data_IF_645796178626
#
_entry.id   IF_645796178626
#
_cell.length_a   1.000
_cell.length_b   1.000
_cell.length_c   1.000
_cell.angle_alpha   90.00
_cell.angle_beta   90.00
_cell.angle_gamma   90.00
#
_symmetry.space_group_name_H-M   'P 1'
#
loop_
_entity.id
_entity.type
_entity.pdbx_description
1 polymer ?
#
# COMPACT_ATOMS: atom_id res chain seq x y z
N UNK A 1 -20.50 10.84 0.99
CA UNK A 1 -20.35 9.93 -0.96
C UNK A 1 -18.53 9.96 -0.87
N UNK A 2 -18.05 8.91 -0.80
CA UNK A 2 -16.48 8.71 -1.08
C UNK A 2 -16.31 9.58 -2.88
N UNK A 3 -15.42 10.31 -2.95
CA UNK A 3 -15.32 10.95 -4.04
C UNK A 3 -14.90 10.00 -5.35
N UNK A 4 -15.46 10.38 -5.99
CA UNK A 4 -15.51 9.55 -7.70
C UNK A 4 -13.57 9.51 -7.76
N UNK A 5 -13.05 10.21 -7.67
CA UNK A 5 -11.45 10.48 -7.96
C UNK A 5 -11.00 9.54 -7.28
N UNK A 6 -11.42 9.43 -5.92
CA UNK A 6 -10.54 8.53 -5.10
C UNK A 6 -10.13 7.14 -5.41
N UNK A 7 -11.93 6.36 -5.19
CA UNK A 7 -12.64 5.24 -5.76
C UNK A 7 -11.50 5.41 -7.25
N UNK A 8 -11.31 6.03 -8.39
CA UNK A 8 -10.76 6.02 -10.08
C UNK A 8 -9.12 5.99 -9.70
N UNK A 9 -8.32 6.47 -9.02
CA UNK A 9 -6.94 6.78 -7.93
C UNK A 9 -6.90 4.97 -7.74
N UNK A 10 -7.20 4.73 -6.71
CA UNK A 10 -7.55 3.39 -6.19
C UNK A 10 -7.61 2.14 -7.08
N UNK A 11 -8.60 2.22 -8.16
CA UNK A 11 -8.67 1.36 -8.89
C UNK A 11 -7.36 0.91 -9.95
N UNK A 12 -6.83 2.39 -10.16
CA UNK A 12 -6.14 2.39 -11.16
C UNK A 12 -4.51 1.91 -10.31
N UNK A 13 -4.39 2.29 -8.81
CA UNK A 13 -3.41 1.68 -8.75
C UNK A 13 -3.08 -0.02 -8.24
N UNK A 14 -4.94 -0.60 -8.56
CA UNK A 14 -4.85 -2.06 -8.36
C UNK A 14 -3.97 -2.81 -9.49
N UNK A 15 -4.82 -1.85 -10.88
CA UNK A 15 -4.51 -2.83 -11.98
C UNK A 15 -3.23 -2.38 -12.53
N UNK A 16 -2.28 -1.06 -11.68
CA UNK A 16 -0.60 -1.38 -12.12
C UNK A 16 -0.40 -2.02 -11.47
N UNK A 17 -0.70 -2.10 -10.19
CA UNK A 17 0.16 -3.22 -9.30
C UNK A 17 -0.10 -4.62 -9.53
N UNK A 18 -0.96 -5.07 -10.43
CA UNK A 18 -1.24 -6.74 -11.12
C UNK A 18 0.07 -6.64 -12.17
N UNK A 19 0.13 -5.98 -13.06
CA UNK A 19 0.84 -6.16 -14.15
C UNK A 19 2.60 -5.72 -13.49
N UNK A 20 2.96 -5.07 -12.62
CA UNK A 20 4.17 -4.90 -12.09
C UNK A 20 4.94 -6.01 -11.40
N UNK A 21 3.41 -7.04 -10.54
CA UNK A 21 4.06 -7.91 -9.36
C UNK A 21 4.77 -9.34 -10.68
N UNK A 22 2.95 -9.53 -11.74
CA UNK A 22 3.49 -10.58 -12.75
C UNK A 22 4.73 -11.12 -13.47
N UNK A 23 5.49 -9.69 -13.83
CA UNK A 23 6.60 -9.23 -14.44
C UNK A 23 7.84 -9.19 -13.28
N UNK A 24 7.73 -8.44 -12.19
CA UNK A 24 8.19 -8.99 -11.38
C UNK A 24 8.78 -9.87 -10.22
N UNK A 25 7.70 -10.78 -10.23
CA UNK A 25 7.89 -12.05 -9.68
C UNK A 25 7.93 -13.48 -10.76
N UNK A 26 8.07 -13.03 -12.19
CA UNK A 26 8.04 -14.23 -12.88
C UNK A 26 9.29 -15.59 -12.90
N UNK A 27 10.50 -15.18 -12.43
CA UNK A 27 12.02 -15.76 -12.09
C UNK A 27 11.91 -15.54 -10.28
N UNK A 28 11.07 -15.14 -9.53
CA UNK A 28 11.15 -15.31 -8.12
C UNK A 28 10.44 -16.62 -7.54
N UNK A 29 11.76 -16.97 -6.09
CA UNK A 29 11.42 -18.32 -5.53
C UNK A 29 9.59 -17.91 -5.18
N UNK A 30 9.25 -18.74 -5.18
CA UNK A 30 7.81 -19.24 -4.20
C UNK A 30 7.88 -18.49 -2.53
N UNK A 31 7.19 -17.56 -2.60
CA UNK A 31 7.13 -17.07 -0.84
C UNK A 31 6.69 -18.20 -0.02
N UNK A 32 7.11 -18.05 1.34
CA UNK A 32 6.61 -19.44 1.99
C UNK A 32 5.61 -19.20 2.79
N UNK A 33 5.47 -17.91 3.05
CA UNK A 33 4.39 -17.61 3.99
C UNK A 33 3.76 -15.99 3.74
N UNK A 34 2.86 -15.54 4.50
CA UNK A 34 2.31 -14.29 4.61
C UNK A 34 3.35 -13.25 4.96
N UNK A 35 4.36 -13.07 5.87
CA UNK A 35 5.03 -12.62 5.96
C UNK A 35 6.31 -11.90 5.21
N UNK A 36 6.53 -12.62 4.51
CA UNK A 36 7.50 -12.98 3.74
C UNK A 36 7.21 -11.78 1.90
N UNK A 37 5.96 -12.62 1.92
CA UNK A 37 4.93 -11.26 0.60
C UNK A 37 5.10 -9.92 1.46
N UNK A 38 4.64 -9.96 2.49
CA UNK A 38 4.24 -8.21 3.20
C UNK A 38 6.24 -7.73 3.18
N UNK A 39 7.19 -8.29 3.22
CA UNK A 39 8.53 -8.13 3.40
C UNK A 39 8.97 -7.48 2.24
N UNK A 40 8.68 -8.69 0.94
CA UNK A 40 8.78 -7.90 -0.34
C UNK A 40 8.15 -7.30 -0.77
N UNK A 41 6.96 -6.81 -0.92
CA UNK A 41 6.51 -5.74 -0.83
C UNK A 41 6.66 -4.19 0.06
N UNK A 42 7.22 -4.23 1.00
CA UNK A 42 7.30 -3.11 1.71
C UNK A 42 9.24 -3.17 1.20
N UNK A 43 10.23 -4.11 0.76
CA UNK A 43 11.69 -3.96 0.01
C UNK A 43 11.31 -3.66 -1.43
N UNK A 44 11.65 -4.85 -2.02
CA UNK A 44 11.98 -4.56 -3.54
C UNK A 44 10.46 -4.34 -3.96
N UNK A 45 9.36 -4.69 -4.54
CA UNK A 45 8.47 -4.03 -5.07
C UNK A 45 8.15 -2.62 -4.61
N UNK A 46 8.08 -1.81 -3.36
CA UNK A 46 7.84 -0.57 -3.12
C UNK A 46 9.18 0.49 -3.66
N UNK A 47 10.34 -0.66 -3.03
CA UNK A 47 11.61 0.65 -4.03
C UNK A 47 11.21 0.53 -4.89
N UNK A 48 10.95 -0.33 -6.07
CA UNK A 48 10.57 -0.33 -7.13
C UNK A 48 10.00 0.62 -8.03
N UNK A 49 9.45 1.04 -7.79
CA UNK A 49 8.14 2.04 -7.90
C UNK A 49 8.41 3.53 -7.29
N UNK A 50 9.11 3.69 -5.53
CA UNK A 50 9.21 5.09 -4.74
C UNK A 50 10.46 5.43 -4.74
N UNK A 51 11.64 3.89 -5.40
CA UNK A 51 12.77 4.58 -5.30
C UNK A 51 13.29 4.89 -3.34
N UNK A 52 12.27 3.37 -2.76
CA UNK A 52 12.54 3.65 -1.07
C UNK A 52 12.00 2.50 -1.03
N UNK A 53 12.40 1.96 0.73
CA UNK A 53 11.47 1.33 1.15
C UNK A 53 10.89 1.75 1.90
N UNK A 54 9.91 0.97 2.70
CA UNK A 54 8.98 1.01 3.53
C UNK A 54 10.13 1.16 5.11
N UNK A 55 9.70 2.70 5.35
CA UNK A 55 10.82 2.39 6.82
C UNK A 55 10.40 1.87 7.79
N UNK A 56 8.97 1.66 8.48
CA UNK A 56 8.83 0.89 9.30
C UNK A 56 7.53 -0.39 9.19
N UNK A 57 7.73 -1.28 9.26
CA UNK A 57 6.32 -2.37 9.86
C UNK A 57 6.45 -2.86 10.95
N UNK A 58 5.22 -2.95 11.11
CA UNK A 58 4.82 -3.16 12.24
C UNK A 58 3.86 -4.61 12.28
N UNK A 59 3.38 -5.00 12.79
CA UNK A 59 2.35 -6.43 13.11
C UNK A 59 1.63 -6.63 13.93
N UNK A 60 0.27 -7.07 14.24
CA UNK A 60 -0.18 -7.73 14.94
C UNK A 60 0.02 -9.33 15.34
N UNK A 61 1.07 -9.72 14.64
CA UNK A 61 1.05 -11.34 14.34
C UNK A 61 0.12 -12.22 13.96
N UNK A 62 -1.13 -11.45 14.05
CA UNK A 62 -2.85 -12.06 13.49
C UNK A 62 -2.87 -11.59 11.88
N UNK A 63 -3.50 -10.73 11.81
CA UNK A 63 -4.05 -9.86 10.45
C UNK A 63 -3.89 -8.62 10.16
N UNK A 64 -2.73 -8.02 11.02
CA UNK A 64 -3.20 -6.26 10.86
C UNK A 64 -1.68 -6.11 10.47
N UNK A 65 -0.78 -5.23 9.66
CA UNK A 65 0.34 -4.78 9.13
C UNK A 65 0.10 -3.46 9.23
N UNK A 66 0.98 -2.58 9.54
CA UNK A 66 1.22 -1.56 9.39
C UNK A 66 2.29 -0.79 8.71
N UNK A 67 2.27 -0.36 7.85
CA UNK A 67 3.50 0.50 7.08
C UNK A 67 3.66 1.78 6.86
N UNK A 68 4.67 2.05 7.60
CA UNK A 68 5.21 4.02 7.72
C UNK A 68 5.91 4.19 6.87
N UNK A 69 5.96 5.16 5.84
CA UNK A 69 6.39 6.13 4.76
C UNK A 69 6.61 7.31 5.42
N UNK A 70 8.00 7.51 5.77
CA UNK A 70 8.65 9.21 6.18
C UNK A 70 9.06 9.62 4.59
N UNK A 71 8.96 10.70 4.72
CA UNK A 71 9.71 11.62 3.82
C UNK A 71 8.67 11.26 2.03
N UNK A 72 7.53 11.00 2.69
CA UNK A 72 6.64 9.98 1.34
C UNK A 72 6.60 11.03 0.10
N UNK A 73 7.17 11.04 -0.70
CA UNK A 73 7.47 12.38 -2.03
C UNK A 73 6.11 12.54 -2.43
N UNK A 74 4.99 12.35 -2.61
CA UNK A 74 3.64 12.64 -3.41
C UNK A 74 2.75 13.67 -1.93
N UNK A 75 3.73 13.45 -0.69
CA UNK A 75 3.25 14.66 0.15
C UNK A 75 4.11 15.43 0.74
N UNK A 76 5.32 15.34 -0.09
CA UNK A 76 6.19 16.58 0.42
C UNK A 76 5.93 18.05 0.32
N UNK A 77 4.83 18.27 -0.69
CA UNK A 77 4.23 19.75 -0.70
C UNK A 77 3.24 19.83 0.45
N UNK A 78 2.90 19.02 1.13
CA UNK A 78 1.72 19.46 1.65
C UNK A 78 2.49 19.68 3.42
N UNK A 79 3.95 19.65 3.65
CA UNK A 79 4.55 19.97 4.70
C UNK A 79 4.40 21.47 5.15
N UNK A 80 4.29 22.08 3.59
CA UNK A 80 4.75 23.70 3.98
C UNK A 80 2.96 24.07 3.11
N UNK A 81 2.05 23.64 2.88
CA UNK A 81 0.79 23.91 2.64
C UNK A 81 -0.63 23.60 3.79
N UNK A 82 0.01 23.34 4.62
CA UNK A 82 -1.55 22.86 5.88
C UNK A 82 -3.37 23.14 5.46
N UNK A 83 -3.39 23.98 4.85
CA UNK A 83 -4.56 24.38 4.28
C UNK A 83 -4.85 23.23 3.12
N UNK A 84 -4.53 22.82 2.49
CA UNK A 84 -4.71 21.65 1.35
C UNK A 84 -4.72 20.11 1.86
N UNK A 85 -4.71 20.19 3.43
CA UNK A 85 -4.79 18.89 3.59
C UNK A 85 -6.00 17.85 3.26
N UNK A 86 -7.15 18.83 3.26
CA UNK A 86 -8.27 18.11 2.77
C UNK A 86 -7.94 17.34 1.25
N UNK A 87 -6.96 17.85 0.82
CA UNK A 87 -6.63 16.65 -0.68
C UNK A 87 -5.86 15.73 -0.52
N UNK A 88 -5.10 15.27 0.61
CA UNK A 88 -4.10 14.45 0.57
C UNK A 88 -4.88 12.70 0.72
N UNK A 89 -6.25 12.71 1.24
CA UNK A 89 -6.74 11.16 0.61
C UNK A 89 -6.70 11.23 -1.00
N UNK A 90 -6.41 11.92 -1.70
CA UNK A 90 -6.23 11.54 -3.17
C UNK A 90 -5.06 11.30 -3.68
N UNK A 91 -4.31 11.73 -2.57
CA UNK A 91 -2.53 11.15 -2.88
C UNK A 91 -2.16 10.17 -2.14
N UNK A 92 -2.61 9.70 -1.45
CA UNK A 92 -2.86 8.21 -0.95
C UNK A 92 -3.50 7.10 -1.84
N UNK A 93 -4.91 7.52 -2.15
CA UNK A 93 -5.77 6.86 -3.30
C UNK A 93 -4.93 5.30 -4.17
N UNK A 94 -3.56 6.32 -5.12
CA UNK A 94 -3.36 5.09 -6.14
C UNK A 94 -2.56 4.57 -5.27
N UNK A 95 -1.19 4.85 -4.16
CA UNK A 95 0.15 3.65 -3.12
C UNK A 95 -1.29 2.91 -2.76
N UNK A 96 -2.77 3.33 -1.86
CA UNK A 96 -3.25 2.59 -1.50
C UNK A 96 -4.09 1.45 -2.47
N UNK A 97 -4.10 1.75 -3.31
CA UNK A 97 -4.56 0.63 -4.52
C UNK A 97 -3.88 -0.83 -5.13
N UNK A 98 -2.11 0.14 -5.26
CA UNK A 98 -1.05 -0.08 -5.36
C UNK A 98 -0.60 -1.12 -4.97
N UNK A 99 -0.84 -1.49 -3.50
CA UNK A 99 -0.22 -2.03 -2.15
C UNK A 99 -1.11 -2.99 -1.94
N UNK A 100 -2.86 -2.95 -2.18
CA UNK A 100 -3.78 -3.85 -2.41
C UNK A 100 -3.64 -4.65 -3.24
N UNK A 101 -3.98 -4.01 -4.33
CA UNK A 101 -4.00 -5.16 -5.91
C UNK A 101 -2.41 -6.25 -5.23
N UNK A 102 -0.88 -5.50 -5.20
CA UNK A 102 0.15 -6.08 -5.47
C UNK A 102 -0.13 -7.38 -4.32
N UNK A 103 -0.19 -7.19 -3.27
CA UNK A 103 -0.87 -7.94 -2.07
C UNK A 103 -1.66 -9.15 -2.62
N UNK A 104 -3.02 -8.51 -3.32
CA UNK A 104 -3.77 -9.94 -3.68
C UNK A 104 -3.13 -10.33 -4.85
N UNK A 105 -2.13 -9.96 -6.00
CA UNK A 105 -1.58 -10.96 -7.12
C UNK A 105 -0.82 -11.78 -6.15
N UNK A 106 0.03 -11.63 -5.36
CA UNK A 106 0.80 -12.68 -4.48
C UNK A 106 -0.12 -13.52 -3.50
N UNK A 107 -1.59 -13.39 -3.39
CA UNK A 107 -2.19 -14.33 -2.75
C UNK A 107 -2.79 -13.81 -1.51
N UNK A 108 -2.46 -12.42 -1.22
CA UNK A 108 -3.02 -12.05 0.31
C UNK A 108 -4.42 -11.34 -0.64
N UNK A 109 -5.56 -11.57 0.12
CA UNK A 109 -6.74 -10.83 -0.04
C UNK A 109 -6.60 -9.68 1.62
N UNK A 110 -6.79 -8.61 0.95
CA UNK A 110 -6.88 -7.54 1.70
C UNK A 110 -8.07 -6.03 1.73
N UNK A 111 -7.63 -5.55 2.71
CA UNK A 111 -8.16 -4.29 2.60
C UNK A 111 -6.81 -3.43 3.52
N UNK A 112 -7.06 -2.22 2.62
CA UNK A 112 -5.94 -1.28 3.14
C UNK A 112 -6.42 -0.17 2.75
N UNK A 113 -6.10 0.54 4.29
CA UNK A 113 -6.35 2.02 4.43
C UNK A 113 -5.09 2.67 4.93
N UNK A 114 -4.99 4.13 4.67
CA UNK A 114 -4.32 4.64 4.49
C UNK A 114 -4.64 6.35 5.35
N UNK A 115 -3.74 6.63 6.22
CA UNK A 115 -4.18 8.44 6.92
C UNK A 115 -2.74 9.07 6.51
N UNK A 116 -2.87 10.13 7.05
CA UNK A 116 -1.32 10.80 7.31
C UNK A 116 -1.60 12.06 8.36
N UNK A 117 -1.23 11.29 9.10
CA UNK A 117 -1.46 12.91 10.62
C UNK A 117 -0.55 14.19 10.56
N UNK A 118 0.69 13.96 10.07
CA UNK A 118 2.24 14.74 9.64
C UNK A 118 2.25 14.73 8.65
N UNK A 119 2.10 14.88 7.37
CA UNK A 119 3.05 15.42 6.07
C UNK A 119 4.72 15.64 6.17
N UNK A 120 5.76 15.06 5.69
CA UNK A 120 4.91 14.09 4.83
C UNK A 120 5.02 12.55 5.15
N UNK A 121 5.01 12.22 6.14
CA UNK A 121 4.28 10.72 7.00
C UNK A 121 3.56 10.46 6.53
N UNK A 122 3.23 9.23 5.88
CA UNK A 122 1.78 8.30 6.03
C UNK A 122 2.27 7.48 6.51
N UNK A 123 0.75 6.32 6.76
CA UNK A 123 0.89 5.02 7.42
C UNK A 123 -0.36 4.40 6.36
N UNK A 124 0.31 3.32 5.77
CA UNK A 124 -0.85 2.35 5.39
C UNK A 124 -1.04 1.16 5.98
N UNK A 125 -2.41 1.11 6.98
CA UNK A 125 -3.01 -0.50 7.71
C UNK A 125 -3.35 -1.05 6.31
N UNK A 126 -2.62 -2.09 6.52
CA UNK A 126 -3.11 -3.57 5.64
C UNK A 126 -3.94 -4.49 6.77
N UNK A 127 -4.95 -5.25 6.21
CA UNK A 127 -5.92 -6.20 7.41
C UNK A 127 -5.76 -7.10 6.15
N UNK A 128 -5.66 -8.37 6.52
CA UNK A 128 -6.04 -9.33 5.66
C UNK A 128 -7.54 -10.36 6.33
N UNK A 129 -7.49 -10.75 4.60
CA UNK A 129 -8.95 -11.36 4.88
C UNK A 129 -8.83 -12.79 5.07
N UNK A 130 -9.37 -12.95 6.46
CA UNK A 130 -9.52 -14.91 6.51
C UNK A 130 -10.92 -15.28 5.63
N UNK A 131 -10.57 -16.41 4.77
CA UNK A 131 -11.45 -17.13 4.32
C UNK A 131 -12.94 -17.61 5.44
N UNK A 132 -12.31 -17.42 6.57
CA UNK A 132 -13.44 -17.81 7.81
C UNK A 132 -14.93 -17.20 7.28
N UNK A 133 -15.00 -15.86 6.40
CA UNK A 133 -16.49 -15.58 6.24
C UNK A 133 -16.79 -15.54 4.70
N UNK A 134 -16.82 -16.66 4.39
CA UNK A 134 -17.60 -17.41 3.21
C UNK A 134 -18.04 -18.69 2.84
N UNK A 135 -18.14 -19.26 4.36
CA UNK A 135 -19.09 -20.66 4.46
C UNK A 135 -19.07 -20.12 5.82
#
# INVERSE_FOLDING_TARGET
MQDSSIRFLESLGVNVSQKLIEKATKDHARFVNELDIVKYICTEFWSSVYHKQVDTLKTNYQDVYVLTVHDFQPLLKFEIMPESVTEIPKYLAFPSGLLKGALRSLGLNCVVTADCEQPPTCKFTVTVLSYKEIM
#
